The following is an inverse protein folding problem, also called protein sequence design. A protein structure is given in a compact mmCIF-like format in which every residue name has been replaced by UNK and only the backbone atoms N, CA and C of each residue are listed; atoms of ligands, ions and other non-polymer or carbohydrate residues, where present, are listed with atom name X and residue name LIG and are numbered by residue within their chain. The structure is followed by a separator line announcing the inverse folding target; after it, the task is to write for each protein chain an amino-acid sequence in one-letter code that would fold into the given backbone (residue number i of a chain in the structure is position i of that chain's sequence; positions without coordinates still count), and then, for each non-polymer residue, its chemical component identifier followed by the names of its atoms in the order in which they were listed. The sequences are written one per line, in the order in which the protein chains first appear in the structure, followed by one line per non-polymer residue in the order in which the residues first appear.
data_IF_633574549182
#
_entry.id   IF_633574549182
#
_cell.length_a   1.000
_cell.length_b   1.000
_cell.length_c   1.000
_cell.angle_alpha   90.00
_cell.angle_beta   90.00
_cell.angle_gamma   90.00
#
_symmetry.space_group_name_H-M   'P 1'
#
loop_
_entity.id
_entity.type
_entity.pdbx_description
1 polymer ?
#
# COMPACT_ATOMS: atom_id res chain seq x y z
N UNK A 1 -0.15 -19.60 16.69
CA UNK A 1 -0.23 -20.81 15.26
C UNK A 1 -1.95 -20.53 15.54
N UNK A 2 -2.72 -19.93 14.46
CA UNK A 2 -4.17 -19.55 14.85
C UNK A 2 -4.70 -21.47 14.46
N UNK A 3 -5.52 -21.69 14.68
CA UNK A 3 -6.47 -22.42 14.85
C UNK A 3 -7.34 -21.99 13.94
N UNK A 4 -7.50 -22.53 12.68
CA UNK A 4 -8.58 -22.59 11.57
C UNK A 4 -9.33 -23.13 11.43
N UNK A 5 -10.62 -22.74 12.05
CA UNK A 5 -11.81 -23.70 12.27
C UNK A 5 -12.67 -24.48 11.61
N UNK A 6 -13.14 -25.10 11.32
CA UNK A 6 -14.38 -25.94 10.42
C UNK A 6 -15.07 -25.15 9.47
N UNK A 7 -15.68 -23.56 10.05
CA UNK A 7 -16.63 -22.69 9.65
C UNK A 7 -15.70 -21.62 8.94
N UNK A 8 -14.21 -21.30 8.93
CA UNK A 8 -13.81 -20.70 8.08
C UNK A 8 -13.19 -21.26 6.45
N UNK A 9 -13.01 -22.82 6.64
CA UNK A 9 -13.15 -23.83 5.94
C UNK A 9 -14.10 -23.68 4.88
N UNK A 10 -15.54 -23.72 5.73
CA UNK A 10 -16.82 -24.23 4.50
C UNK A 10 -17.01 -22.84 3.74
N UNK A 11 -16.51 -21.17 4.69
CA UNK A 11 -16.75 -20.07 4.22
C UNK A 11 -15.78 -19.71 2.60
N UNK A 12 -14.59 -20.70 3.20
CA UNK A 12 -13.49 -20.09 1.82
C UNK A 12 -14.29 -21.30 0.34
N UNK A 13 -14.71 -22.18 0.97
CA UNK A 13 -15.34 -23.24 -0.53
C UNK A 13 -16.11 -22.19 -0.94
N UNK A 14 -17.58 -21.59 -0.48
CA UNK A 14 -18.23 -20.86 -0.87
C UNK A 14 -18.34 -19.76 -1.38
N UNK A 15 -16.94 -19.31 -1.19
CA UNK A 15 -16.32 -17.83 -1.50
C UNK A 15 -16.03 -18.51 -3.16
N UNK A 16 -15.13 -19.39 -2.86
CA UNK A 16 -14.29 -19.93 -4.23
C UNK A 16 -15.68 -20.50 -5.50
N UNK A 17 -16.38 -21.02 -4.64
CA UNK A 17 -17.46 -21.33 -5.63
C UNK A 17 -18.03 -20.24 -6.30
N UNK A 18 -18.67 -19.19 -5.45
CA UNK A 18 -19.54 -17.99 -5.84
C UNK A 18 -18.74 -17.21 -6.70
N UNK A 19 -17.20 -17.16 -6.68
CA UNK A 19 -16.17 -16.60 -7.40
C UNK A 19 -16.33 -17.56 -8.87
N UNK A 20 -16.20 -18.59 -9.13
CA UNK A 20 -16.33 -19.66 -10.20
C UNK A 20 -17.50 -19.50 -10.95
N UNK A 21 -18.76 -19.36 -10.29
CA UNK A 21 -20.07 -18.77 -10.89
C UNK A 21 -19.97 -17.71 -11.50
N UNK A 22 -19.39 -16.50 -11.28
CA UNK A 22 -19.30 -15.19 -11.46
C UNK A 22 -18.76 -15.09 -12.76
N UNK A 23 -17.30 -16.42 -12.38
CA UNK A 23 -16.06 -15.75 -13.74
C UNK A 23 -17.15 -16.22 -15.14
N UNK A 24 -18.23 -17.52 -14.69
CA UNK A 24 -18.89 -18.46 -15.64
C UNK A 24 -19.85 -17.73 -16.59
N UNK A 25 -20.93 -16.59 -15.51
CA UNK A 25 -22.02 -15.81 -15.52
C UNK A 25 -21.45 -14.62 -16.87
N UNK A 26 -20.13 -13.82 -16.19
CA UNK A 26 -19.54 -12.65 -17.07
C UNK A 26 -19.18 -13.25 -18.47
N UNK A 27 -18.59 -13.98 -18.56
CA UNK A 27 -17.93 -14.72 -19.52
C UNK A 27 -19.18 -14.91 -20.57
N UNK A 28 -20.55 -15.58 -20.42
CA UNK A 28 -21.93 -16.05 -20.97
C UNK A 28 -22.53 -14.79 -21.40
N UNK A 29 -22.18 -13.88 -20.09
CA UNK A 29 -22.96 -12.17 -20.71
C UNK A 29 -22.00 -11.08 -21.29
N UNK A 30 -20.62 -11.40 -21.34
CA UNK A 30 -19.90 -11.04 -22.72
C UNK A 30 -19.43 -9.86 -21.72
N UNK A 31 -19.25 -9.53 -20.35
CA UNK A 31 -19.12 -8.16 -19.71
C UNK A 31 -18.11 -8.13 -19.71
N UNK A 32 -17.50 -6.84 -20.12
CA UNK A 32 -16.12 -6.32 -19.90
C UNK A 32 -15.12 -5.86 -18.64
N UNK A 33 -15.38 -7.08 -17.55
CA UNK A 33 -14.93 -7.13 -16.61
C UNK A 33 -14.02 -8.22 -16.17
N UNK A 34 -13.55 -7.95 -14.52
CA UNK A 34 -12.10 -8.94 -14.23
C UNK A 34 -12.85 -9.03 -12.47
N UNK A 35 -13.54 -10.26 -12.25
CA UNK A 35 -13.84 -10.77 -10.95
C UNK A 35 -12.19 -11.00 -10.13
N UNK A 36 -12.37 -10.66 -9.41
CA UNK A 36 -11.22 -10.50 -8.46
C UNK A 36 -11.06 -11.72 -7.33
N UNK A 37 -12.32 -11.45 -6.08
CA UNK A 37 -12.72 -12.04 -5.34
C UNK A 37 -13.86 -11.78 -4.49
N UNK A 38 -14.48 -12.83 -3.99
CA UNK A 38 -15.53 -12.89 -2.97
C UNK A 38 -15.88 -13.22 -1.38
N UNK A 39 -16.32 -12.44 -1.36
CA UNK A 39 -16.08 -12.93 0.46
C UNK A 39 -17.68 -12.70 0.75
N UNK A 40 -18.15 -13.76 1.49
CA UNK A 40 -19.07 -14.38 2.30
C UNK A 40 -19.43 -13.65 3.66
N UNK A 41 -20.44 -13.40 4.34
CA UNK A 41 -20.89 -12.96 5.37
C UNK A 41 -22.15 -13.87 5.78
N UNK A 42 -21.67 -15.05 6.50
CA UNK A 42 -22.11 -16.38 7.38
C UNK A 42 -23.50 -15.12 7.64
N UNK A 43 -23.57 -14.30 8.62
CA UNK A 43 -24.33 -13.38 9.38
C UNK A 43 -25.57 -13.30 8.76
N UNK A 44 -24.69 -12.53 7.84
CA UNK A 44 -25.75 -11.48 6.78
C UNK A 44 -26.72 -11.98 5.59
N UNK A 45 -26.25 -13.59 5.31
CA UNK A 45 -25.96 -14.29 4.31
C UNK A 45 -26.05 -13.37 2.93
N UNK A 46 -24.68 -12.43 2.62
CA UNK A 46 -23.99 -11.64 1.89
C UNK A 46 -23.10 -11.66 1.37
N UNK A 47 -22.75 -11.77 -0.18
CA UNK A 47 -21.84 -12.10 -0.94
C UNK A 47 -21.50 -10.64 -1.28
N UNK A 48 -20.13 -10.04 -1.26
CA UNK A 48 -19.76 -9.13 -1.60
C UNK A 48 -18.38 -9.61 -2.32
N UNK A 49 -19.05 -9.11 -4.01
CA UNK A 49 -18.04 -9.74 -4.92
C UNK A 49 -16.81 -8.29 -5.41
N UNK A 50 -15.71 -8.48 -5.32
CA UNK A 50 -14.60 -7.22 -5.48
C UNK A 50 -14.21 -7.69 -7.64
N UNK A 51 -14.68 -6.54 -7.86
CA UNK A 51 -13.65 -6.67 -9.34
C UNK A 51 -13.44 -5.73 -9.64
N UNK A 52 -12.58 -5.49 -11.11
CA UNK A 52 -12.11 -4.42 -11.53
C UNK A 52 -12.75 -4.36 -12.74
N UNK A 53 -12.82 -3.16 -13.60
CA UNK A 53 -13.40 -2.71 -14.71
C UNK A 53 -12.76 -1.50 -15.37
N UNK A 54 -12.56 -1.32 -16.77
CA UNK A 54 -11.43 -0.22 -17.46
C UNK A 54 -13.15 1.09 -17.54
N UNK A 55 -13.84 0.57 -18.34
CA UNK A 55 -15.34 0.96 -18.50
C UNK A 55 -16.65 0.65 -17.67
N UNK A 56 -17.51 1.72 -17.86
CA UNK A 56 -18.53 1.60 -17.15
C UNK A 56 -19.62 0.06 -17.73
N UNK A 57 -19.43 -0.64 -16.74
CA UNK A 57 -20.19 -2.29 -17.18
C UNK A 57 -21.63 -2.05 -16.78
N UNK A 58 -23.00 -2.52 -17.30
CA UNK A 58 -23.82 -2.80 -16.90
C UNK A 58 -24.16 -4.20 -16.48
N UNK A 59 -23.75 -4.40 -15.14
CA UNK A 59 -24.16 -5.73 -14.54
C UNK A 59 -25.70 -5.79 -13.76
N UNK A 60 -26.64 -5.34 -14.16
CA UNK A 60 -27.57 -5.50 -13.85
C UNK A 60 -28.20 -6.89 -14.00
N UNK A 61 -28.15 -7.79 -15.36
CA UNK A 61 -28.19 -8.77 -15.38
C UNK A 61 -27.69 -10.01 -14.69
N UNK A 62 -26.74 -9.43 -14.46
CA UNK A 62 -25.33 -10.76 -13.25
C UNK A 62 -25.60 -10.46 -12.25
N UNK A 63 -25.86 -9.34 -11.73
CA UNK A 63 -26.46 -9.44 -10.20
C UNK A 63 -27.82 -10.65 -9.62
N UNK A 64 -28.79 -10.37 -10.77
CA UNK A 64 -30.11 -11.09 -10.88
C UNK A 64 -29.55 -12.63 -11.02
N UNK A 65 -28.95 -12.84 -11.91
CA UNK A 65 -28.24 -14.42 -11.99
C UNK A 65 -27.53 -15.03 -10.90
N UNK A 66 -26.82 -14.37 -10.58
CA UNK A 66 -25.70 -14.47 -9.21
C UNK A 66 -26.60 -14.37 -7.92
N UNK A 67 -28.36 -13.46 -7.49
CA UNK A 67 -28.84 -13.43 -6.85
C UNK A 67 -29.93 -15.19 -6.43
N UNK A 68 -30.00 -16.01 -7.98
CA UNK A 68 -30.83 -16.54 -7.75
C UNK A 68 -29.95 -17.91 -7.89
N UNK A 69 -28.54 -18.22 -8.20
CA UNK A 69 -28.09 -19.05 -8.41
C UNK A 69 -26.86 -19.58 -7.01
N UNK A 70 -26.54 -18.30 -6.27
CA UNK A 70 -26.29 -18.45 -5.10
C UNK A 70 -27.04 -18.21 -3.64
N UNK A 71 -28.79 -18.14 -3.96
CA UNK A 71 -29.70 -17.94 -3.05
C UNK A 71 -29.46 -16.92 -1.81
N UNK A 72 -28.85 -16.10 -2.22
CA UNK A 72 -28.14 -14.73 -1.02
C UNK A 72 -27.96 -13.65 -1.89
N UNK A 73 -28.34 -12.64 -0.56
CA UNK A 73 -27.62 -10.89 -1.10
C UNK A 73 -26.48 -11.04 -1.98
N UNK A 74 -26.34 -10.37 -3.07
CA UNK A 74 -24.78 -10.13 -3.73
C UNK A 74 -24.94 -8.48 -3.98
N UNK A 75 -23.32 -8.47 -3.77
CA UNK A 75 -23.23 -6.77 -3.79
C UNK A 75 -22.13 -7.64 -4.97
N UNK A 76 -21.69 -5.99 -5.72
CA UNK A 76 -20.94 -6.17 -6.82
C UNK A 76 -20.32 -4.84 -6.41
N UNK A 77 -18.89 -5.01 -6.32
CA UNK A 77 -17.76 -3.74 -5.31
C UNK A 77 -16.65 -3.28 -6.22
N UNK A 78 -16.84 -2.30 -7.07
CA UNK A 78 -15.81 -2.04 -8.20
C UNK A 78 -14.82 -1.77 -7.42
N UNK A 79 -13.07 -2.10 -7.15
CA UNK A 79 -11.60 -1.71 -6.67
C UNK A 79 -11.00 -0.95 -7.71
N UNK A 80 -10.05 -0.13 -7.32
CA UNK A 80 -9.54 0.64 -8.16
C UNK A 80 -8.06 -0.26 -8.74
N UNK A 81 -6.99 0.29 -9.20
CA UNK A 81 -5.90 -0.81 -9.99
C UNK A 81 -4.53 -1.08 -8.49
N UNK A 82 -4.77 -0.45 -7.86
CA UNK A 82 -3.89 -0.22 -6.45
C UNK A 82 -4.72 -1.01 -5.35
N UNK A 83 -5.74 -1.09 -5.48
CA UNK A 83 -6.37 -2.12 -4.85
C UNK A 83 -6.29 -3.61 -4.85
N UNK A 84 -6.83 -3.67 -6.13
CA UNK A 84 -6.52 -5.24 -7.31
C UNK A 84 -4.97 -5.61 -6.92
N UNK A 85 -3.66 -5.03 -6.71
CA UNK A 85 -2.76 -4.93 -6.58
C UNK A 85 -2.19 -5.26 -5.52
N UNK A 86 -2.83 -4.76 -4.20
CA UNK A 86 -3.22 -5.02 -2.59
C UNK A 86 -3.54 -6.21 -2.52
N UNK A 87 -4.60 -6.70 -3.37
CA UNK A 87 -5.31 -8.15 -3.15
C UNK A 87 -4.76 -9.12 -3.87
N UNK A 88 -3.80 -9.46 -4.97
CA UNK A 88 -3.57 -10.16 -5.82
C UNK A 88 -1.85 -10.29 -4.99
N UNK A 89 -1.31 -9.21 -4.08
CA UNK A 89 0.11 -8.69 -3.61
C UNK A 89 1.18 -9.07 -4.73
N UNK A 90 2.54 -9.16 -4.32
CA UNK A 90 3.38 -9.21 -5.15
C UNK A 90 4.35 -8.25 -4.44
N UNK A 91 6.09 -7.92 -5.49
CA UNK A 91 6.98 -7.37 -5.14
C UNK A 91 6.75 -6.09 -5.30
N UNK A 92 7.13 -4.91 -4.80
CA UNK A 92 7.28 -3.88 -5.38
C UNK A 92 9.07 -3.40 -6.25
N UNK A 93 9.00 -2.65 -6.92
CA UNK A 93 10.34 -2.12 -7.69
C UNK A 93 11.68 -2.42 -6.30
N UNK A 94 11.24 -1.65 -5.35
CA UNK A 94 12.43 -1.86 -4.45
C UNK A 94 12.72 -3.49 -4.02
N UNK A 95 11.96 -4.59 -4.18
CA UNK A 95 12.42 -6.12 -4.31
C UNK A 95 11.29 -6.60 -3.03
N UNK A 96 10.74 -5.51 -2.02
CA UNK A 96 9.98 -6.03 -0.69
C UNK A 96 8.61 -6.31 -1.66
N UNK A 97 7.52 -6.54 -0.49
CA UNK A 97 6.35 -6.57 -0.43
C UNK A 97 5.61 -5.20 -0.69
N UNK A 98 4.57 -5.27 -1.69
CA UNK A 98 4.04 -3.88 -2.11
C UNK A 98 3.51 -3.40 -0.38
N UNK A 99 4.27 -2.19 -0.25
CA UNK A 99 4.00 -1.22 0.55
C UNK A 99 2.13 -0.92 1.10
N UNK A 100 1.62 -1.60 0.02
CA UNK A 100 0.10 -0.83 0.01
C UNK A 100 -0.84 -1.85 1.07
N UNK A 101 0.11 -3.42 0.67
CA UNK A 101 -0.06 -4.83 1.37
C UNK A 101 0.44 -4.85 2.70
N UNK A 102 1.15 -4.28 2.94
CA UNK A 102 2.56 -4.69 4.28
C UNK A 102 1.77 -3.67 5.43
N UNK A 103 1.61 -2.19 4.83
CA UNK A 103 2.10 -1.43 5.93
C UNK A 103 1.13 0.10 5.63
N UNK A 104 1.02 0.10 4.31
CA UNK A 104 0.46 1.02 4.06
C UNK A 104 -1.44 1.14 3.65
N UNK A 105 -1.90 1.01 4.83
CA UNK A 105 -3.45 0.84 4.61
C UNK A 105 -3.86 2.19 4.11
N UNK A 106 -3.77 3.35 4.16
CA UNK A 106 -4.57 4.56 3.90
C UNK A 106 -3.94 5.14 3.06
N UNK A 107 -3.97 6.06 1.87
CA UNK A 107 -3.32 6.93 0.64
C UNK A 107 -3.92 8.03 0.91
N UNK A 108 -2.56 9.05 1.39
CA UNK A 108 -3.22 10.51 0.38
C UNK A 108 -2.64 10.69 -0.85
N UNK A 109 -2.77 11.32 -1.05
CA UNK A 109 -2.98 12.06 -2.99
C UNK A 109 -1.18 12.15 -2.93
N UNK A 110 -0.96 11.24 -3.88
CA UNK A 110 0.44 11.47 -4.43
C UNK A 110 0.56 11.90 -5.62
N UNK A 111 1.58 13.04 -5.77
CA UNK A 111 1.79 14.11 -6.44
C UNK A 111 3.30 14.39 -7.06
N UNK A 112 3.31 14.25 -8.75
CA UNK A 112 4.89 14.44 -9.04
C UNK A 112 5.53 15.68 -8.57
N UNK A 113 5.06 16.87 -7.71
CA UNK A 113 5.92 17.09 -6.86
C UNK A 113 6.59 16.20 -5.96
N UNK A 114 6.45 15.59 -5.18
CA UNK A 114 6.91 14.97 -4.54
C UNK A 114 8.37 14.10 -4.74
N UNK A 115 7.69 13.28 -6.16
CA UNK A 115 8.75 13.01 -6.82
C UNK A 115 10.13 14.10 -7.30
N UNK A 116 9.58 15.00 -7.15
CA UNK A 116 10.76 15.79 -7.53
C UNK A 116 11.56 16.34 -6.19
N UNK A 117 11.03 16.63 -5.51
CA UNK A 117 11.27 16.97 -4.18
C UNK A 117 12.60 16.18 -3.79
N UNK A 118 12.00 14.47 -4.02
CA UNK A 118 12.96 13.38 -3.33
C UNK A 118 13.97 12.72 -4.96
N UNK A 119 13.93 14.05 -5.31
CA UNK A 119 15.22 13.80 -6.66
C UNK A 119 15.14 12.49 -7.59
N UNK A 120 14.41 11.85 -7.44
CA UNK A 120 13.52 10.96 -8.96
C UNK A 120 13.71 11.30 -10.13
N UNK A 121 13.79 10.75 -11.15
CA UNK A 121 13.57 10.53 -12.48
C UNK A 121 12.37 10.86 -12.62
N UNK A 122 12.27 12.25 -13.46
CA UNK A 122 10.42 12.12 -13.71
C UNK A 122 9.71 11.37 -14.73
N UNK A 123 10.56 9.66 -14.92
CA UNK A 123 10.33 8.71 -16.03
C UNK A 123 9.43 7.61 -15.30
N UNK A 124 8.17 7.86 -16.11
CA UNK A 124 7.03 6.92 -15.25
C UNK A 124 7.62 5.97 -14.92
N UNK A 125 7.57 5.18 -15.70
CA UNK A 125 8.71 3.90 -15.21
C UNK A 125 9.25 3.43 -13.73
N UNK A 126 10.23 4.68 -13.03
CA UNK A 126 10.83 5.31 -11.83
C UNK A 126 9.86 5.66 -11.09
N UNK A 127 8.91 6.44 -11.25
CA UNK A 127 7.68 6.90 -9.99
C UNK A 127 6.26 5.89 -10.33
N UNK A 128 5.94 5.21 -11.31
CA UNK A 128 4.69 4.40 -10.99
C UNK A 128 5.18 3.45 -10.70
N UNK A 129 3.92 2.73 -9.77
CA UNK A 129 4.06 1.53 -9.04
C UNK A 129 3.68 0.60 -9.60
N UNK A 130 4.05 -1.24 -9.33
CA UNK A 130 2.96 -2.34 -9.63
C UNK A 130 1.77 -2.30 -10.18
N UNK A 131 0.67 -1.55 -9.74
CA UNK A 131 -0.49 -0.65 -9.95
C UNK A 131 -0.98 -0.17 -11.49
N UNK A 132 0.47 0.80 -12.17
CA UNK A 132 0.35 1.52 -12.59
C UNK A 132 -0.13 3.24 -12.00
N UNK A 133 -0.22 3.18 -10.90
CA UNK A 133 -0.25 4.58 -10.51
C UNK A 133 0.86 5.26 -9.54
N UNK A 134 1.16 6.41 -9.74
CA UNK A 134 2.67 6.79 -8.47
C UNK A 134 2.71 6.02 -7.38
N UNK A 135 4.05 5.72 -6.73
CA UNK A 135 4.61 5.42 -5.87
C UNK A 135 4.09 5.67 -4.56
N UNK A 136 2.96 4.61 -3.78
CA UNK A 136 2.50 5.26 -2.48
C UNK A 136 3.33 5.80 -1.19
N UNK A 137 5.07 4.52 -1.43
CA UNK A 137 5.76 4.92 -0.27
C UNK A 137 6.58 6.98 -0.92
N UNK A 138 6.22 6.91 -2.15
CA UNK A 138 6.74 8.69 -2.54
C UNK A 138 5.74 9.70 -0.98
N UNK A 139 4.77 9.59 -0.90
CA UNK A 139 3.68 9.94 -0.21
C UNK A 139 4.54 9.95 1.57
N UNK A 140 4.71 8.21 1.84
CA UNK A 140 5.09 8.40 2.84
C UNK A 140 6.25 8.68 3.78
N UNK A 141 7.31 8.72 2.87
CA UNK A 141 8.50 9.53 2.84
C UNK A 141 8.32 10.76 2.58
N UNK A 142 7.21 11.45 2.44
CA UNK A 142 7.44 12.89 2.13
C UNK A 142 7.52 14.33 3.02
N UNK A 143 7.18 13.76 4.73
CA UNK A 143 7.29 14.60 5.74
C UNK A 143 9.00 14.47 6.16
N UNK A 144 9.62 13.22 6.17
CA UNK A 144 11.23 12.73 6.14
C UNK A 144 11.78 13.61 5.22
N UNK A 145 11.42 13.75 3.81
CA UNK A 145 12.32 14.71 2.79
C UNK A 145 12.22 16.12 3.18
N UNK A 146 10.77 16.72 3.95
CA UNK A 146 11.37 18.04 3.87
C UNK A 146 11.79 18.64 5.31
N UNK A 147 11.74 17.84 5.71
CA UNK A 147 12.62 17.71 7.32
C UNK A 147 14.06 17.74 7.26
N UNK A 148 14.77 16.82 6.64
CA UNK A 148 16.22 16.49 6.00
C UNK A 148 16.67 17.87 5.17
N UNK A 149 15.66 18.26 4.06
CA UNK A 149 15.83 19.55 3.76
C UNK A 149 16.33 20.88 4.16
N UNK A 150 16.21 20.63 5.64
CA UNK A 150 16.13 21.55 7.14
C UNK A 150 17.50 21.62 7.54
N UNK A 151 18.17 20.79 7.36
CA UNK A 151 19.15 20.20 7.94
C UNK A 151 20.71 20.48 7.07
N UNK A 152 21.54 21.79 7.97
CA UNK A 152 22.40 22.46 7.34
C UNK A 152 23.23 21.51 6.71
N UNK A 153 23.80 21.69 5.88
CA UNK A 153 24.98 20.43 4.77
C UNK A 153 26.05 20.58 5.80
N UNK A 154 27.04 19.93 5.82
CA UNK A 154 28.18 19.36 6.33
C UNK A 154 29.40 20.56 6.64
N UNK A 155 29.43 21.70 5.34
CA UNK A 155 30.03 22.09 5.21
C UNK A 155 29.24 23.75 5.39
N UNK A 156 28.30 23.62 6.07
CA UNK A 156 27.28 25.30 6.46
C UNK A 156 27.82 25.44 7.95
N UNK A 157 28.70 26.77 8.50
CA UNK A 157 27.93 27.34 9.94
C UNK A 157 26.96 27.39 10.41
N UNK A 158 26.70 26.63 11.34
CA UNK A 158 25.47 26.67 12.36
C UNK A 158 25.82 27.79 13.26
N UNK A 159 25.72 29.12 12.96
CA UNK A 159 25.43 30.18 14.10
C UNK A 159 24.29 29.82 15.07
N UNK A 160 25.17 29.09 15.87
CA UNK A 160 24.17 28.64 17.48
C UNK A 160 24.08 30.45 17.83
N UNK A 161 23.33 30.91 18.75
CA UNK A 161 23.62 31.92 19.80
C UNK A 161 24.59 31.43 21.08
N UNK A 162 25.71 31.56 20.97
CA UNK A 162 26.80 31.24 22.00
C UNK A 162 26.03 32.18 23.59
N UNK A 163 25.02 31.76 24.07
CA UNK A 163 25.03 31.96 25.37
C UNK A 163 26.25 32.18 26.15
N UNK A 164 27.04 33.27 26.64
CA UNK A 164 28.02 33.35 27.45
C UNK A 164 27.39 33.25 28.56
N UNK A 165 27.78 32.24 29.07
CA UNK A 165 27.56 31.88 30.16
C UNK A 165 28.77 32.39 31.07
N UNK A 166 28.80 33.47 31.84
CA UNK A 166 29.94 33.88 32.92
C UNK A 166 30.14 33.08 33.95
N UNK A 167 30.64 32.68 34.43
CA UNK A 167 30.48 31.62 35.96
C UNK A 167 32.40 31.33 36.34
N UNK A 168 32.89 31.86 36.91
CA UNK A 168 34.70 31.50 37.29
C UNK A 168 35.10 30.28 37.58
N UNK A 169 36.03 29.93 37.56
CA UNK A 169 36.72 28.89 37.83
C UNK A 169 37.18 27.42 38.21
N UNK A 170 38.81 27.12 37.59
CA UNK A 170 39.55 26.16 38.28
C UNK A 170 39.54 24.80 38.05
N UNK A 171 40.17 24.03 36.88
CA UNK A 171 41.22 23.50 37.15
C UNK A 171 40.95 21.72 37.67
N UNK A 172 41.14 21.02 37.04
CA UNK A 172 42.46 20.24 36.80
C UNK A 172 41.87 18.88 35.88
N UNK A 173 42.58 18.34 35.40
CA UNK A 173 42.98 17.40 33.79
C UNK A 173 42.68 15.95 34.07
N UNK A 174 42.79 15.19 33.42
CA UNK A 174 43.64 14.35 32.53
C UNK A 174 43.35 14.17 31.20
N UNK A 175 44.42 13.90 30.66
CA UNK A 175 44.84 13.39 29.51
C UNK A 175 44.95 12.02 28.87
N UNK A 176 44.15 11.47 28.30
CA UNK A 176 44.13 10.03 27.86
C UNK A 176 43.76 9.82 26.37
N UNK A 177 45.27 9.01 26.16
CA UNK A 177 45.28 9.24 24.24
C UNK A 177 44.28 8.45 23.51
N UNK A 178 44.75 8.48 22.07
CA UNK A 178 43.96 8.28 20.74
C UNK A 178 44.27 6.46 21.07
N UNK A 179 43.42 5.83 20.60
CA UNK A 179 43.91 4.46 19.45
C UNK A 179 42.71 4.27 18.31
N UNK A 180 43.51 4.92 16.95
CA UNK A 180 42.16 4.38 15.86
C UNK A 180 42.48 2.76 15.71
N UNK A 181 40.89 1.88 15.80
CA UNK A 181 41.66 0.67 14.73
C UNK A 181 41.23 0.78 13.34
N UNK A 182 42.19 0.42 12.69
CA UNK A 182 41.82 0.18 11.45
C UNK A 182 41.94 -1.72 11.13
N UNK A 183 41.00 -2.02 9.84
CA UNK A 183 41.22 -3.44 9.10
C UNK A 183 40.63 -4.67 9.31
N UNK A 184 39.88 -4.88 8.82
CA UNK A 184 39.21 -6.39 8.71
C UNK A 184 38.33 -5.87 7.46
#
# INVERSE_FOLDING_TARGET
MAKMTEEDSKKDKREEEALAKCKEMITKLGLKMKPLAACYDSEANHFTVFFHAEERVDFRELVWKLRHSLKARVELRQIGPRDEAKLLGGLGKCGYPLCCQNFLGDFASVSIKMAKEQGLALNPMKISGVCGRLLCCLSYESKDYAETKKIPKPDQEISAPVNKASGDNTASGNSTELVPNERG
#
